data_IF_060346123404
#
_entry.id   IF_060346123404
#
_cell.length_a   1.000
_cell.length_b   1.000
_cell.length_c   1.000
_cell.angle_alpha   90.00
_cell.angle_beta   90.00
_cell.angle_gamma   90.00
#
_symmetry.space_group_name_H-M   'P 1'
#
loop_
_entity.id
_entity.type
_entity.pdbx_description
1 polymer ?
#
# COMPACT_ATOMS: atom_id res chain seq x y z
N UNK A 1 15.30 10.12 9.01
CA UNK A 1 14.56 8.96 7.88
C UNK A 1 15.59 9.12 7.08
N UNK A 2 15.61 7.31 6.28
CA UNK A 2 16.28 7.35 5.17
C UNK A 2 15.28 7.42 4.02
N UNK A 3 15.89 8.28 3.11
CA UNK A 3 15.11 7.83 1.70
C UNK A 3 16.19 7.53 0.84
N UNK A 4 15.58 6.61 0.81
CA UNK A 4 16.22 6.01 -0.52
C UNK A 4 16.22 5.87 -1.56
N UNK A 5 16.18 7.10 -2.18
CA UNK A 5 16.07 7.59 -3.33
C UNK A 5 16.77 7.01 -4.59
N UNK A 6 18.02 6.55 -4.48
CA UNK A 6 19.17 5.54 -5.60
C UNK A 6 18.11 4.26 -6.05
N UNK A 7 17.38 3.83 -5.29
CA UNK A 7 16.53 2.37 -5.35
C UNK A 7 15.49 1.89 -6.18
N UNK A 8 14.62 3.65 -6.25
CA UNK A 8 12.61 3.73 -6.33
C UNK A 8 13.09 4.23 -7.60
N UNK A 9 12.38 3.49 -8.79
CA UNK A 9 12.05 3.80 -10.09
C UNK A 9 10.93 5.12 -10.35
N UNK A 10 10.86 5.82 -10.82
CA UNK A 10 10.15 7.02 -11.04
C UNK A 10 8.57 6.95 -11.08
N UNK A 11 7.97 7.37 -10.72
CA UNK A 11 6.45 7.02 -11.23
C UNK A 11 5.99 7.22 -12.70
N UNK A 12 6.86 8.39 -13.23
CA UNK A 12 6.71 9.07 -14.31
C UNK A 12 7.95 9.39 -15.10
N UNK A 13 8.05 10.41 -16.19
CA UNK A 13 9.56 10.75 -16.64
C UNK A 13 9.23 12.01 -15.30
N UNK A 14 8.67 12.52 -14.79
CA UNK A 14 8.27 14.04 -14.15
C UNK A 14 8.67 13.60 -12.92
N UNK A 15 9.45 12.43 -12.55
CA UNK A 15 10.59 12.66 -10.92
C UNK A 15 9.32 12.23 -10.02
N UNK A 16 8.02 11.72 -9.90
CA UNK A 16 7.30 11.37 -8.76
C UNK A 16 7.87 10.28 -8.16
N UNK A 17 8.82 10.67 -7.02
CA UNK A 17 9.51 9.64 -6.41
C UNK A 17 8.92 9.08 -4.99
N UNK A 18 9.09 7.99 -4.52
CA UNK A 18 8.32 7.37 -3.30
C UNK A 18 8.89 7.89 -1.63
N UNK A 19 7.88 8.77 -1.23
CA UNK A 19 7.73 8.98 -0.11
C UNK A 19 8.69 8.28 0.77
N UNK A 20 8.43 6.98 1.24
CA UNK A 20 8.35 6.25 2.38
C UNK A 20 8.76 4.56 1.45
N UNK A 21 9.86 4.38 1.73
CA UNK A 21 9.55 2.61 0.99
C UNK A 21 9.88 1.53 2.39
N UNK A 22 9.48 0.81 2.04
CA UNK A 22 9.60 -0.74 2.41
C UNK A 22 9.35 -0.29 4.13
N UNK A 23 8.46 0.33 4.24
CA UNK A 23 7.91 0.72 5.41
C UNK A 23 7.62 -0.70 6.21
N UNK A 24 7.89 -1.01 7.86
CA UNK A 24 7.17 -2.31 8.04
C UNK A 24 5.95 -1.92 8.92
N UNK A 25 4.87 -3.06 8.53
CA UNK A 25 3.74 -3.27 9.27
C UNK A 25 3.69 -4.60 10.40
N UNK A 26 4.62 -5.28 9.89
CA UNK A 26 4.59 -6.46 10.91
C UNK A 26 5.90 -7.25 10.93
N UNK A 27 6.08 -8.71 11.60
CA UNK A 27 7.88 -8.89 11.36
C UNK A 27 8.29 -9.97 10.32
N UNK A 28 7.19 -10.35 9.67
CA UNK A 28 7.08 -10.99 8.26
C UNK A 28 8.14 -9.88 7.26
N UNK A 29 9.20 -10.86 6.45
CA UNK A 29 9.73 -10.15 5.79
C UNK A 29 9.09 -9.14 4.29
N UNK A 30 7.86 -9.89 4.11
CA UNK A 30 6.99 -9.68 3.29
C UNK A 30 5.91 -8.56 3.84
N UNK A 31 6.09 -8.27 5.19
CA UNK A 31 5.16 -7.26 5.90
C UNK A 31 5.46 -5.61 5.36
N UNK A 32 5.85 -5.77 4.25
CA UNK A 32 5.95 -4.08 3.99
C UNK A 32 5.21 -3.34 3.30
N UNK A 33 5.11 -2.17 2.89
CA UNK A 33 4.64 -0.99 2.34
C UNK A 33 5.35 0.20 1.82
N UNK A 34 4.91 0.69 0.53
CA UNK A 34 5.86 1.98 -0.09
C UNK A 34 4.66 2.81 -0.03
N UNK A 35 4.72 4.17 0.02
CA UNK A 35 3.53 5.45 0.35
C UNK A 35 4.39 6.62 -0.13
N UNK A 36 3.60 7.28 -1.46
CA UNK A 36 3.71 8.22 -1.94
C UNK A 36 2.84 9.29 -1.25
N UNK A 37 3.03 10.31 -0.71
CA UNK A 37 2.54 11.64 0.19
C UNK A 37 1.96 12.33 -0.93
N UNK A 38 0.79 12.80 -1.16
CA UNK A 38 0.55 14.19 -1.94
C UNK A 38 1.18 15.27 -1.00
N UNK A 39 1.91 16.30 -1.84
CA UNK A 39 1.72 17.38 -0.86
C UNK A 39 0.66 18.45 -0.09
N UNK A 40 0.70 18.36 0.56
CA UNK A 40 -0.15 18.80 1.38
C UNK A 40 -0.07 19.11 3.04
N UNK A 41 -0.50 20.59 3.21
CA UNK A 41 -0.46 21.20 4.57
C UNK A 41 -1.70 20.08 5.63
N UNK A 42 -2.98 19.81 5.00
CA UNK A 42 -3.72 19.25 5.49
C UNK A 42 -3.73 18.20 5.67
N UNK A 43 -4.26 17.40 6.29
CA UNK A 43 -4.15 14.92 6.01
C UNK A 43 -4.74 14.79 4.76
N UNK A 44 -4.46 13.93 4.24
CA UNK A 44 -4.87 13.72 2.65
C UNK A 44 -5.53 12.24 2.81
N UNK A 45 -6.45 12.57 1.82
CA UNK A 45 -7.40 10.72 1.80
C UNK A 45 -5.84 9.89 1.41
N UNK A 46 -6.42 8.81 1.55
CA UNK A 46 -5.18 7.57 1.20
C UNK A 46 -6.18 6.33 -0.02
N UNK A 47 -4.96 6.06 -0.84
CA UNK A 47 -5.60 4.63 -1.88
C UNK A 47 -4.72 3.65 -1.39
N UNK A 48 -5.09 2.00 -1.09
CA UNK A 48 -4.19 1.46 -0.86
C UNK A 48 -4.23 0.50 -1.86
N UNK A 49 -3.40 0.41 -2.54
CA UNK A 49 -2.47 -0.79 -3.90
C UNK A 49 -2.32 -2.16 -3.24
N UNK A 50 -3.61 -3.64 -3.46
CA UNK A 50 -3.26 -5.10 -3.28
C UNK A 50 -3.04 -5.86 -4.26
N UNK A 51 -1.61 -5.92 -4.49
CA UNK A 51 -1.55 -6.74 -5.85
C UNK A 51 -2.58 -8.00 -5.72
N UNK A 52 -2.59 -8.40 -7.46
CA UNK A 52 -3.20 -9.82 -7.25
C UNK A 52 -2.14 -10.81 -7.66
N UNK A 53 -2.37 -11.89 -8.11
CA UNK A 53 -1.56 -13.14 -8.38
C UNK A 53 -1.69 -14.33 -7.00
N UNK A 54 -2.97 -14.87 -7.43
CA UNK A 54 -3.58 -15.83 -6.80
C UNK A 54 -2.86 -16.23 -5.25
N UNK A 55 -2.83 -15.11 -4.62
CA UNK A 55 -2.35 -15.21 -3.38
C UNK A 55 -1.56 -16.01 -3.50
N UNK A 56 -0.06 -16.25 -4.41
CA UNK A 56 0.69 -17.03 -4.59
C UNK A 56 2.48 -16.32 -4.86
N UNK A 57 2.12 -15.38 -5.58
CA UNK A 57 2.79 -14.64 -6.21
C UNK A 57 2.78 -13.19 -6.22
N UNK A 58 3.23 -12.25 -7.05
CA UNK A 58 3.34 -10.68 -6.86
C UNK A 58 3.98 -9.60 -6.21
N UNK A 59 4.02 -8.65 -6.24
CA UNK A 59 5.12 -7.67 -5.55
C UNK A 59 4.17 -6.31 -5.91
N UNK A 60 4.21 -5.56 -4.37
CA UNK A 60 3.91 -4.49 -4.37
C UNK A 60 4.12 -3.28 -5.61
N UNK A 61 5.49 -4.08 -5.93
CA UNK A 61 6.22 -2.83 -6.89
C UNK A 61 5.26 -2.83 -8.24
N UNK A 62 4.20 -4.16 -8.58
CA UNK A 62 3.53 -4.06 -9.63
C UNK A 62 3.15 -3.12 -10.39
N UNK A 63 2.21 -1.81 -9.01
CA UNK A 63 1.49 -0.70 -9.73
C UNK A 63 2.90 0.52 -9.81
N UNK A 64 3.92 0.81 -10.03
CA UNK A 64 4.87 1.81 -9.49
C UNK A 64 4.75 2.31 -11.24
N UNK A 65 4.67 1.75 -12.33
CA UNK A 65 4.08 2.23 -13.95
C UNK A 65 2.66 2.84 -14.14
N UNK A 66 1.90 2.95 -12.55
CA UNK A 66 0.35 3.08 -13.27
C UNK A 66 0.56 4.74 -13.61
N UNK A 67 -0.19 4.88 -15.09
CA UNK A 67 -0.20 6.27 -15.03
C UNK A 67 -1.11 7.06 -14.71
N UNK A 68 -1.91 6.77 -13.38
CA UNK A 68 -3.06 7.41 -13.23
C UNK A 68 -2.50 8.17 -11.81
N UNK A 69 -1.45 7.68 -11.38
CA UNK A 69 -0.74 8.11 -9.79
C UNK A 69 -0.19 9.66 -9.95
N UNK A 70 0.10 10.04 -10.82
CA UNK A 70 0.61 11.64 -10.45
C UNK A 70 -0.73 12.22 -10.59
N UNK A 71 -1.58 11.75 -11.37
CA UNK A 71 -2.96 12.31 -11.03
C UNK A 71 -3.68 12.43 -9.68
N UNK A 72 -3.49 11.48 -9.41
CA UNK A 72 -4.31 11.49 -7.82
C UNK A 72 -3.33 12.39 -6.77
N UNK A 73 -1.72 11.96 -6.90
CA UNK A 73 -1.34 12.75 -6.04
C UNK A 73 -1.53 14.31 -6.48
N UNK A 74 -1.21 14.76 -7.77
CA UNK A 74 -1.73 16.04 -8.03
C UNK A 74 -3.11 16.51 -7.30
N UNK A 75 -4.07 15.85 -7.26
CA UNK A 75 -5.05 15.69 -6.44
C UNK A 75 -5.57 15.46 -5.00
N UNK A 76 -3.93 15.75 -4.55
CA UNK A 76 -4.16 15.49 -3.26
C UNK A 76 -4.45 14.38 -2.67
N UNK A 77 -4.39 13.61 -3.33
CA UNK A 77 -4.70 11.93 -2.39
C UNK A 77 -3.22 11.14 -2.84
N UNK A 78 -2.75 11.24 -1.09
CA UNK A 78 -1.64 9.70 -1.33
C UNK A 78 -1.95 8.24 -1.84
N UNK A 79 -1.03 7.80 -1.99
CA UNK A 79 -1.04 6.69 -2.01
C UNK A 79 -0.04 5.52 -1.99
N UNK A 80 -0.34 3.98 -1.35
CA UNK A 80 0.64 3.17 -0.77
C UNK A 80 0.42 1.98 -1.49
N UNK A 81 1.00 1.19 -1.85
CA UNK A 81 1.39 -0.40 -2.34
C UNK A 81 1.85 -1.27 -0.98
N UNK A 82 1.46 -2.82 -1.14
CA UNK A 82 1.33 -3.54 0.09
C UNK A 82 2.16 -4.30 -0.42
N UNK A 83 3.25 -5.51 -0.04
CA UNK A 83 3.11 -6.79 0.60
C UNK A 83 2.58 -7.85 1.78
N UNK A 84 2.19 -8.70 1.12
CA UNK A 84 1.28 -9.29 2.08
C UNK A 84 1.95 -11.02 1.95
N UNK A 85 2.09 -11.86 3.06
CA UNK A 85 2.20 -13.24 3.13
C UNK A 85 1.17 -14.23 2.58
N UNK A 86 2.20 -15.07 1.46
CA UNK A 86 1.19 -15.78 0.29
C UNK A 86 0.54 -17.08 1.51
N UNK A 87 -0.20 -17.41 0.53
CA UNK A 87 -1.37 -18.40 0.95
C UNK A 87 -0.71 -19.73 1.77
N UNK A 88 0.89 -20.49 1.27
CA UNK A 88 1.45 -21.19 1.05
C UNK A 88 2.43 -20.77 2.53
N UNK A 89 2.23 -19.66 3.30
CA UNK A 89 2.89 -18.96 4.45
C UNK A 89 2.01 -20.28 6.03
N UNK A 90 2.51 -21.11 6.05
CA UNK A 90 1.79 -21.84 6.99
C UNK A 90 1.76 -20.98 8.62
N UNK A 91 0.78 -21.43 9.38
CA UNK A 91 -0.35 -22.19 9.13
C UNK A 91 -1.70 -21.75 8.52
N UNK A 92 -1.37 -20.34 8.50
CA UNK A 92 -2.42 -19.57 8.01
C UNK A 92 -3.40 -19.99 6.64
N UNK A 93 -2.66 -20.59 5.82
CA UNK A 93 -3.01 -20.44 4.45
C UNK A 93 -4.17 -18.69 3.65
N UNK A 94 -4.63 -18.43 3.01
CA UNK A 94 -5.36 -17.42 2.42
C UNK A 94 -5.15 -16.43 3.64
N UNK A 95 -5.30 -16.98 4.80
CA UNK A 95 -6.33 -15.93 5.65
C UNK A 95 -5.04 -15.00 5.87
N UNK A 96 -3.48 -15.39 5.78
CA UNK A 96 -1.92 -14.57 6.57
C UNK A 96 -2.34 -13.48 4.96
N UNK A 97 -2.52 -13.73 3.81
CA UNK A 97 -2.64 -12.32 3.37
C UNK A 97 -3.47 -11.56 3.29
N UNK A 98 -4.85 -11.99 3.88
CA UNK A 98 -6.22 -11.01 4.26
C UNK A 98 -5.87 -10.45 5.31
N UNK A 99 -5.49 -11.25 6.30
CA UNK A 99 -5.14 -10.54 7.53
C UNK A 99 -3.55 -9.37 7.63
N UNK A 100 -2.91 -9.72 6.94
CA UNK A 100 -1.82 -9.00 6.92
C UNK A 100 -2.38 -7.42 5.96
N UNK A 101 -2.84 -7.92 4.86
CA UNK A 101 -3.42 -6.71 4.09
C UNK A 101 -4.36 -5.71 5.13
N UNK A 102 -4.98 -6.66 5.91
CA UNK A 102 -6.12 -5.62 6.75
C UNK A 102 -5.26 -4.95 7.90
N UNK A 103 -3.90 -5.59 8.29
CA UNK A 103 -3.13 -5.38 9.67
C UNK A 103 -2.14 -3.59 8.82
N UNK A 104 -2.11 -4.05 7.35
CA UNK A 104 -1.30 -3.14 6.70
C UNK A 104 -2.43 -1.66 7.10
N UNK A 105 -3.47 -1.51 6.32
CA UNK A 105 -4.37 -0.64 6.68
C UNK A 105 -4.22 -0.07 8.13
N UNK A 106 -4.63 -1.13 8.98
CA UNK A 106 -4.49 -0.54 10.97
C UNK A 106 -3.37 -0.01 10.87
N UNK A 107 -2.14 -0.50 10.62
CA UNK A 107 -0.67 0.18 10.93
C UNK A 107 -0.89 1.70 10.38
N UNK A 108 -1.00 1.82 9.13
CA UNK A 108 -1.22 3.32 8.62
C UNK A 108 -1.87 4.43 9.07
N UNK A 109 -3.46 3.45 9.47
CA UNK A 109 -4.35 4.56 10.01
C UNK A 109 -3.81 5.14 11.20
N UNK A 110 -3.24 4.05 12.57
CA UNK A 110 -2.61 4.14 13.52
C UNK A 110 -1.68 5.36 13.44
N UNK A 111 -0.97 5.30 12.48
CA UNK A 111 0.35 6.33 12.11
C UNK A 111 -0.05 7.54 11.22
N UNK A 112 -1.19 7.59 11.56
CA UNK A 112 -1.56 8.38 10.49
C UNK A 112 -1.19 9.99 10.45
N UNK A 113 -0.63 10.47 12.01
CA UNK A 113 -0.02 11.92 11.95
C UNK A 113 1.24 11.82 11.39
N UNK A 114 1.86 10.77 11.40
CA UNK A 114 3.48 10.37 10.43
C UNK A 114 3.35 10.75 9.39
N UNK A 115 2.28 9.98 8.58
CA UNK A 115 2.25 10.15 7.00
C UNK A 115 1.30 11.20 6.60
N UNK A 116 1.15 12.24 7.49
CA UNK A 116 0.04 13.24 6.97
C UNK A 116 -1.15 12.67 6.42
N UNK A 117 -1.74 11.70 7.01
CA UNK A 117 -2.96 10.90 6.38
C UNK A 117 -4.37 11.05 6.98
N UNK A 118 -5.67 11.40 6.29
CA UNK A 118 -6.98 11.51 7.39
C UNK A 118 -7.33 9.85 7.20
N UNK A 119 -7.30 9.37 8.51
CA UNK A 119 -7.45 7.85 8.80
C UNK A 119 -9.02 7.41 8.11
N UNK A 120 -9.52 8.57 8.35
CA UNK A 120 -11.18 8.63 7.94
C UNK A 120 -11.28 8.14 6.64
N UNK A 121 -10.22 8.80 5.43
CA UNK A 121 -10.74 9.02 4.15
C UNK A 121 -9.28 7.44 3.59
N UNK A 122 -9.20 6.76 3.98
CA UNK A 122 -8.80 5.69 3.33
C UNK A 122 -10.15 4.34 2.03
N UNK A 123 -9.31 4.45 1.15
CA UNK A 123 -9.77 3.53 0.42
C UNK A 123 -8.64 1.77 0.12
N UNK A 124 -8.87 0.99 -0.42
CA UNK A 124 -8.49 -0.11 -0.91
C UNK A 124 -8.63 -0.46 -2.57
N UNK A 125 -7.81 -0.59 -3.14
CA UNK A 125 -7.43 -1.13 -4.52
C UNK A 125 -7.01 -1.85 -4.76
N UNK A 126 -7.32 -2.71 -6.17
CA UNK A 126 -6.17 -4.21 -6.51
C UNK A 126 -7.13 -5.04 -7.38
N UNK A 127 -6.84 -5.65 -8.24
CA UNK A 127 -6.80 -6.19 -9.33
C UNK A 127 -6.88 -7.89 -8.76
N UNK A 128 -7.85 -8.98 -9.08
CA UNK A 128 -7.57 -10.68 -8.73
C UNK A 128 -7.99 -10.76 -7.17
N UNK A 129 -6.64 -11.27 -6.28
CA UNK A 129 -6.52 -11.68 -5.30
C UNK A 129 -6.44 -10.24 -4.61
N UNK A 130 -6.16 -8.83 -4.96
CA UNK A 130 -6.04 -7.99 -4.51
C UNK A 130 -7.85 -7.19 -4.31
N UNK A 131 -8.25 -7.47 -5.30
CA UNK A 131 -9.92 -6.83 -5.91
C UNK A 131 -10.55 -7.71 -4.39
N UNK A 132 -10.46 -9.13 -3.89
CA UNK A 132 -11.17 -10.08 -3.50
C UNK A 132 -10.51 -9.54 -1.71
N UNK A 133 -9.30 -9.25 -1.60
CA UNK A 133 -8.63 -8.54 -0.35
C UNK A 133 -9.27 -7.64 0.30
N UNK A 134 -9.57 -6.24 -1.02
CA UNK A 134 -9.75 -5.18 -1.09
C UNK A 134 -11.65 -5.36 -0.33
N UNK A 135 -12.31 -5.60 -0.78
CA UNK A 135 -13.69 -6.25 -0.55
C UNK A 135 -13.78 -7.43 0.79
N UNK A 136 -12.93 -7.90 1.14
CA UNK A 136 -12.63 -8.51 2.29
C UNK A 136 -12.47 -7.64 3.39
N UNK A 137 -11.65 -6.89 3.38
CA UNK A 137 -11.17 -6.10 4.56
C UNK A 137 -12.58 -4.53 4.34
N UNK A 138 -13.24 -4.45 3.34
CA UNK A 138 -14.25 -3.73 3.84
C UNK A 138 -16.17 -4.20 4.48
N UNK A 139 -15.72 -5.64 4.35
CA UNK A 139 -16.93 -6.24 5.12
C UNK A 139 -16.24 -7.21 6.20
N UNK A 140 -15.33 -7.25 6.27
CA UNK A 140 -14.58 -7.86 7.87
C UNK A 140 -14.72 -6.68 8.83
N UNK A 141 -15.26 -6.94 10.18
CA UNK A 141 -15.17 -6.37 11.35
C UNK A 141 -13.79 -5.87 11.80
#
# INVERSE_FOLDING_TARGET
MNIIQDKIKPLTKDSVFVTFVNEKYGSHERNTFDIWLADSENPTPLVIYIHGGGFTGGDKSKYYDCKDWPRLLEAGISIATINYRFLNEEPYGILASLMDSKRCLQYIRYNAEKYNIDKNKVACSGGSAGAGTSLWIAFSD
#
